data_IF_471935124667
#
_entry.id   IF_471935124667
#
_cell.length_a   1.000
_cell.length_b   1.000
_cell.length_c   1.000
_cell.angle_alpha   90.00
_cell.angle_beta   90.00
_cell.angle_gamma   90.00
#
_symmetry.space_group_name_H-M   'P 1'
#
loop_
_entity.id
_entity.type
_entity.pdbx_description
1 polymer ?
#
# COMPACT_ATOMS: atom_id res chain seq x y z
N UNK A 1 14.21 -7.67 15.12
CA UNK A 1 13.46 -8.81 16.37
C UNK A 1 12.86 -9.47 15.12
N UNK A 2 12.85 -10.99 15.10
CA UNK A 2 12.15 -11.66 14.17
C UNK A 2 10.50 -11.69 14.27
N UNK A 3 9.28 -11.38 13.96
CA UNK A 3 8.30 -11.39 13.78
C UNK A 3 7.39 -12.52 14.53
N UNK A 4 7.87 -13.86 14.70
CA UNK A 4 7.49 -14.84 15.26
C UNK A 4 7.82 -14.72 16.79
N UNK A 5 8.35 -14.10 17.35
CA UNK A 5 8.54 -13.56 18.77
C UNK A 5 7.84 -12.67 19.30
N UNK A 6 6.89 -11.61 18.33
CA UNK A 6 5.40 -11.02 18.62
C UNK A 6 3.95 -12.30 18.70
N UNK A 7 4.90 -13.39 18.63
CA UNK A 7 3.14 -14.13 18.80
C UNK A 7 2.94 -15.04 19.63
N UNK A 8 3.90 -14.53 20.87
CA UNK A 8 4.10 -16.10 22.21
C UNK A 8 2.84 -15.69 22.91
N UNK A 9 1.81 -17.02 22.48
CA UNK A 9 1.13 -16.95 23.31
C UNK A 9 -0.19 -16.84 23.70
N UNK A 10 -0.61 -15.92 23.10
CA UNK A 10 -2.14 -15.58 23.39
C UNK A 10 -2.24 -14.71 24.74
N UNK A 11 -1.21 -14.57 25.55
CA UNK A 11 -1.19 -13.08 26.28
C UNK A 11 -1.83 -11.92 25.88
N UNK A 12 -2.76 -11.24 26.20
CA UNK A 12 -3.10 -9.68 26.26
C UNK A 12 -2.03 -8.91 26.39
N UNK A 13 -1.28 -8.81 24.89
CA UNK A 13 -0.06 -7.82 24.44
C UNK A 13 -0.12 -6.48 25.17
N UNK A 14 0.22 -5.42 25.61
CA UNK A 14 -0.56 -4.10 25.51
C UNK A 14 0.56 -3.53 24.57
N UNK A 15 -0.13 -1.99 23.99
CA UNK A 15 -0.01 -1.52 22.63
C UNK A 15 1.78 -1.26 22.45
N UNK A 16 2.43 -0.80 23.75
CA UNK A 16 4.00 -0.55 23.99
C UNK A 16 4.41 -1.59 24.12
N UNK A 17 4.10 -2.91 24.13
CA UNK A 17 4.73 -3.98 23.95
C UNK A 17 4.95 -4.30 22.54
N UNK A 18 4.16 -4.04 21.69
CA UNK A 18 4.33 -4.11 20.13
C UNK A 18 4.83 -3.10 19.16
N UNK A 19 5.64 -2.13 20.17
CA UNK A 19 5.94 -1.09 19.58
C UNK A 19 7.52 -1.53 18.82
N UNK A 20 7.85 -1.54 17.52
CA UNK A 20 9.19 -1.30 17.36
C UNK A 20 10.54 -0.37 17.28
N UNK A 21 9.62 1.00 16.87
CA UNK A 21 10.60 1.63 17.30
C UNK A 21 9.28 3.14 17.16
N UNK A 22 9.77 4.39 17.69
CA UNK A 22 8.43 5.81 18.15
C UNK A 22 7.79 5.54 16.77
N UNK A 23 6.48 5.61 17.04
CA UNK A 23 5.33 5.30 16.30
C UNK A 23 5.40 4.56 14.95
N UNK A 24 5.97 3.40 15.11
CA UNK A 24 6.18 2.00 14.39
C UNK A 24 5.46 0.81 15.00
N UNK A 25 4.79 0.59 15.00
CA UNK A 25 3.74 -0.45 15.37
C UNK A 25 3.30 -1.80 14.95
N UNK A 26 3.60 -2.75 15.49
CA UNK A 26 3.73 -4.27 15.03
C UNK A 26 2.58 -5.28 15.09
N UNK A 27 1.37 -4.50 15.80
CA UNK A 27 0.36 -5.28 16.02
C UNK A 27 -0.26 -5.67 14.68
N UNK A 28 -0.42 -4.91 14.03
CA UNK A 28 -1.20 -5.10 12.79
C UNK A 28 -0.93 -6.27 12.04
N UNK A 29 0.64 -6.92 12.33
CA UNK A 29 1.12 -8.20 11.67
C UNK A 29 0.31 -9.45 12.53
N UNK A 30 -0.45 -9.27 13.95
CA UNK A 30 -0.62 -10.37 14.37
C UNK A 30 -2.28 -10.77 14.26
N UNK A 31 -2.81 -9.80 13.91
CA UNK A 31 -4.48 -10.11 13.05
C UNK A 31 -4.47 -10.63 11.98
N UNK A 32 -3.89 -10.10 10.65
CA UNK A 32 -3.58 -10.24 9.24
C UNK A 32 -2.58 -10.54 8.34
N UNK A 33 -2.84 -10.91 7.12
CA UNK A 33 -1.37 -11.39 6.58
C UNK A 33 -1.47 -10.33 5.44
N UNK A 34 -1.63 -9.34 6.38
CA UNK A 34 -0.98 -7.89 5.25
C UNK A 34 0.51 -7.42 5.50
N UNK A 35 0.85 -5.94 6.10
CA UNK A 35 1.74 -5.05 6.36
C UNK A 35 2.20 -5.92 7.86
N UNK A 36 3.19 -6.01 8.41
CA UNK A 36 3.29 -6.58 9.66
C UNK A 36 3.64 -5.53 10.40
N UNK A 37 3.94 -4.14 10.09
CA UNK A 37 3.95 -3.00 10.90
C UNK A 37 3.08 -1.63 10.34
N UNK A 38 2.85 -0.87 11.29
CA UNK A 38 1.80 0.43 11.20
C UNK A 38 2.70 1.63 11.49
N UNK A 39 2.38 2.72 10.82
CA UNK A 39 2.43 3.93 11.39
C UNK A 39 1.16 4.34 11.81
N UNK A 40 1.76 4.95 13.22
CA UNK A 40 0.41 5.36 13.81
C UNK A 40 1.24 6.61 15.25
N UNK A 41 -0.03 7.39 14.70
CA UNK A 41 0.59 9.13 15.38
C UNK A 41 -0.46 10.08 14.98
N UNK A 42 -0.54 11.03 15.25
CA UNK A 42 -0.99 12.06 14.43
C UNK A 42 -0.35 12.38 13.05
N UNK A 43 -0.94 13.18 11.99
CA UNK A 43 -0.62 12.89 10.55
C UNK A 43 0.41 14.33 10.59
N UNK A 44 0.96 14.70 11.18
CA UNK A 44 2.59 15.43 11.34
C UNK A 44 3.65 14.36 12.13
N UNK A 45 2.79 13.76 12.92
CA UNK A 45 4.26 12.41 13.24
C UNK A 45 4.40 11.59 12.17
N UNK A 46 3.40 11.12 11.52
CA UNK A 46 3.22 9.76 10.31
C UNK A 46 4.13 10.61 9.28
N UNK A 47 3.91 11.80 8.99
CA UNK A 47 4.41 12.55 8.06
C UNK A 47 6.08 12.72 8.03
N UNK A 48 6.15 12.86 9.28
CA UNK A 48 7.72 13.04 9.61
C UNK A 48 8.33 11.54 9.49
N UNK A 49 7.77 10.83 9.40
CA UNK A 49 8.48 9.56 9.53
C UNK A 49 8.12 8.91 8.05
N UNK A 50 7.20 9.19 7.30
CA UNK A 50 7.59 8.96 6.28
C UNK A 50 8.49 9.50 4.93
N UNK A 51 8.71 10.89 5.58
CA UNK A 51 9.98 11.61 5.26
C UNK A 51 11.40 11.07 5.79
N UNK A 52 11.74 10.61 7.07
CA UNK A 52 12.31 9.73 7.66
C UNK A 52 12.82 8.42 6.39
N UNK A 53 12.19 7.96 6.23
CA UNK A 53 12.14 6.81 5.31
C UNK A 53 12.54 6.88 3.76
N UNK A 54 12.38 8.65 3.51
CA UNK A 54 12.28 9.03 2.11
C UNK A 54 13.82 9.37 2.13
N UNK A 55 14.25 9.97 2.93
CA UNK A 55 15.79 10.55 3.22
C UNK A 55 16.62 8.98 3.12
N UNK A 56 15.99 7.96 3.56
CA UNK A 56 17.16 7.08 3.72
C UNK A 56 16.91 6.06 1.81
N UNK A 57 16.34 7.13 0.99
CA UNK A 57 16.06 6.49 -0.42
C UNK A 57 14.93 6.06 -0.98
N UNK A 58 13.78 5.44 0.00
CA UNK A 58 12.57 4.82 -0.23
C UNK A 58 11.89 5.78 -0.44
N UNK A 59 11.62 5.58 -2.26
CA UNK A 59 10.48 6.78 -3.00
C UNK A 59 9.66 5.82 -3.01
N UNK A 60 8.73 4.78 -2.87
CA UNK A 60 6.94 4.17 -3.53
C UNK A 60 6.81 3.65 -2.09
N UNK A 61 5.68 4.24 -1.67
CA UNK A 61 5.30 3.40 -0.47
C UNK A 61 3.85 3.21 -0.54
N UNK A 62 3.26 1.73 0.20
CA UNK A 62 2.34 0.64 -0.10
C UNK A 62 1.54 1.02 0.97
N UNK A 63 0.55 1.77 1.48
CA UNK A 63 -0.27 2.20 2.14
C UNK A 63 -1.46 1.31 2.56
N UNK A 64 -1.96 0.59 3.72
CA UNK A 64 -3.40 0.37 3.76
C UNK A 64 -3.73 0.74 5.37
N UNK A 65 -4.86 1.59 5.53
CA UNK A 65 -5.55 1.30 6.48
C UNK A 65 -6.83 0.75 6.84
N UNK A 66 -7.50 0.58 7.71
CA UNK A 66 -8.65 0.31 7.91
C UNK A 66 -10.04 0.84 8.48
N UNK A 67 -11.13 1.29 7.92
CA UNK A 67 -11.59 0.44 6.93
C UNK A 67 -11.05 1.48 5.66
N UNK A 68 -10.86 0.36 4.82
CA UNK A 68 -9.85 1.08 3.28
C UNK A 68 -10.16 2.27 3.05
N UNK A 69 -11.81 2.74 2.39
CA UNK A 69 -12.12 3.80 2.12
C UNK A 69 -11.80 4.42 2.34
N UNK A 70 -12.17 4.95 3.76
CA UNK A 70 -12.24 6.40 4.85
C UNK A 70 -10.93 6.77 5.29
N UNK A 71 -10.19 5.45 5.20
CA UNK A 71 -8.49 5.77 5.63
C UNK A 71 -7.57 6.75 5.02
N UNK A 72 -8.41 5.76 3.14
CA UNK A 72 -7.68 6.48 1.86
C UNK A 72 -8.07 7.95 2.19
N UNK A 73 -9.23 8.42 2.68
CA UNK A 73 -9.68 10.06 2.32
C UNK A 73 -8.69 10.58 3.55
N UNK A 74 -8.86 10.16 4.85
CA UNK A 74 -8.41 10.57 6.20
C UNK A 74 -6.94 10.51 5.72
N UNK A 75 -5.98 9.89 5.25
CA UNK A 75 -4.62 9.97 4.51
C UNK A 75 -4.51 10.92 3.55
N UNK A 76 -5.45 11.27 2.56
CA UNK A 76 -5.25 12.13 1.59
C UNK A 76 -5.36 13.65 2.22
N UNK A 77 -6.42 13.78 2.47
CA UNK A 77 -6.77 15.11 3.42
C UNK A 77 -5.56 15.45 4.74
N UNK A 78 -5.28 14.62 5.85
CA UNK A 78 -4.50 14.99 6.82
C UNK A 78 -3.01 15.23 6.52
N UNK A 79 -2.32 13.54 5.74
CA UNK A 79 -0.88 13.37 5.48
C UNK A 79 -0.61 14.03 4.11
N UNK A 80 -0.90 14.09 2.98
CA UNK A 80 -0.97 14.32 1.95
C UNK A 80 -0.17 16.05 1.84
N UNK A 81 -0.66 16.97 2.75
CA UNK A 81 -0.61 18.44 2.60
C UNK A 81 0.93 18.49 3.33
N UNK A 82 1.12 17.83 3.91
CA UNK A 82 2.03 17.49 4.87
C UNK A 82 3.38 17.04 4.07
N UNK A 83 3.69 16.54 3.37
CA UNK A 83 4.74 15.71 2.39
C UNK A 83 4.95 16.52 0.79
N UNK A 84 6.40 16.63 0.63
CA UNK A 84 7.05 17.30 -0.30
C UNK A 84 6.33 16.67 -1.70
N UNK A 85 5.61 17.55 -2.41
CA UNK A 85 4.67 17.54 -3.47
C UNK A 85 5.62 17.31 -5.00
N UNK A 86 6.42 15.81 -5.30
CA UNK A 86 6.68 15.97 -6.54
C UNK A 86 5.72 15.67 -7.36
N UNK A 87 5.08 16.71 -7.97
CA UNK A 87 3.57 15.67 -9.19
C UNK A 87 4.59 15.29 -9.70
N UNK A 88 4.15 13.70 -9.84
CA UNK A 88 4.01 13.04 -10.85
C UNK A 88 3.73 13.58 -12.33
N UNK A 89 4.23 13.62 -13.41
CA UNK A 89 3.47 14.32 -14.67
C UNK A 89 1.92 13.48 -14.87
N UNK A 90 1.36 14.11 -14.95
CA UNK A 90 -0.18 13.04 -15.22
C UNK A 90 -0.13 12.08 -16.48
N UNK A 91 -0.26 11.07 -15.65
CA UNK A 91 -0.22 9.87 -16.72
C UNK A 91 -1.03 10.06 -18.05
N UNK A 92 -0.55 9.91 -19.22
CA UNK A 92 -1.65 10.58 -20.42
C UNK A 92 -2.61 9.30 -19.86
N UNK A 93 -4.10 10.06 -20.19
CA UNK A 93 -4.88 9.29 -20.01
C UNK A 93 -5.31 8.25 -20.69
N UNK A 94 -5.56 6.92 -20.47
CA UNK A 94 -5.34 5.77 -21.60
C UNK A 94 -7.00 5.78 -21.07
N UNK A 95 -7.09 6.66 -22.37
CA UNK A 95 -8.64 6.30 -22.50
C UNK A 95 -9.19 4.86 -22.40
N UNK A 96 -9.60 4.10 -21.51
CA UNK A 96 -10.02 2.58 -21.04
C UNK A 96 -11.31 2.48 -21.70
N UNK A 97 -11.45 2.05 -23.24
CA UNK A 97 -12.52 2.44 -23.91
C UNK A 97 -13.19 1.08 -24.24
N UNK A 98 -12.57 0.27 -22.78
CA UNK A 98 -12.77 -1.63 -22.71
C UNK A 98 -13.64 -1.94 -21.51
N UNK A 99 -14.36 -3.38 -21.40
CA UNK A 99 -14.72 -3.66 -20.49
C UNK A 99 -14.14 -3.23 -18.95
N UNK A 100 -14.46 -3.04 -18.05
CA UNK A 100 -13.84 -2.37 -17.12
C UNK A 100 -14.03 -4.10 -16.15
N UNK A 101 -12.85 -4.26 -15.50
CA UNK A 101 -12.86 -5.59 -14.68
C UNK A 101 -11.74 -6.10 -15.22
N UNK A 102 -10.89 -6.63 -16.19
CA UNK A 102 -10.07 -7.43 -16.94
C UNK A 102 -9.03 -6.83 -17.39
N UNK A 103 -8.49 -6.31 -16.46
CA UNK A 103 -6.24 -5.86 -16.69
C UNK A 103 -6.38 -6.76 -15.24
N UNK A 104 -5.74 -8.09 -15.94
CA UNK A 104 -5.26 -8.88 -14.61
C UNK A 104 -3.48 -8.68 -15.54
N UNK A 105 -2.52 -8.49 -14.82
CA UNK A 105 -0.96 -8.34 -15.36
C UNK A 105 -0.43 -9.15 -16.60
N UNK A 106 -0.99 -8.84 -17.40
CA UNK A 106 -0.25 -10.01 -18.83
C UNK A 106 -0.77 -8.86 -19.96
N UNK A 107 0.55 -8.32 -20.56
CA UNK A 107 0.20 -7.64 -22.12
C UNK A 107 -0.22 -8.81 -23.63
N UNK A 108 -1.13 -9.68 -23.33
CA UNK A 108 -1.34 -10.16 -24.02
C UNK A 108 -3.51 -10.54 -24.20
N UNK A 109 -3.90 -9.48 -25.04
CA UNK A 109 -4.68 -9.12 -25.60
C UNK A 109 -5.85 -10.71 -26.38
N UNK A 110 -6.56 -11.36 -26.08
CA UNK A 110 -6.85 -12.44 -26.60
C UNK A 110 -7.55 -12.33 -28.35
N UNK A 111 -6.90 -11.17 -28.76
CA UNK A 111 -7.52 -10.81 -29.86
C UNK A 111 -5.95 -11.22 -31.10
N UNK A 112 -5.64 -11.77 -30.82
CA UNK A 112 -4.07 -12.56 -31.62
C UNK A 112 -4.56 -14.24 -32.10
N UNK A 113 -5.59 -14.61 -31.37
CA UNK A 113 -6.02 -16.09 -31.59
C UNK A 113 -7.29 -16.38 -32.81
N UNK A 114 -7.92 -15.46 -32.83
CA UNK A 114 -8.32 -15.56 -34.22
C UNK A 114 -8.68 -15.13 -35.99
N UNK A 115 -7.23 -14.68 -36.38
CA UNK A 115 -6.62 -14.44 -37.41
C UNK A 115 -5.92 -15.33 -38.08
N UNK A 116 -5.65 -16.77 -37.18
CA UNK A 116 -4.93 -18.03 -37.66
C UNK A 116 -5.81 -19.09 -38.02
N UNK A 117 -6.79 -19.53 -38.01
CA UNK A 117 -8.18 -20.67 -38.22
C UNK A 117 -8.78 -20.36 -39.63
N UNK A 118 -8.63 -18.75 -40.54
CA UNK A 118 -9.15 -18.60 -41.54
C UNK A 118 -8.40 -18.48 -42.67
N UNK A 119 -7.43 -19.11 -43.06
CA UNK A 119 -6.41 -19.36 -43.97
C UNK A 119 -5.88 -20.44 -44.20
N UNK A 120 -6.51 -21.98 -43.67
CA UNK A 120 -6.40 -23.35 -44.54
C UNK A 120 -7.91 -23.74 -44.24
N UNK A 121 -8.83 -23.26 -45.15
CA UNK A 121 -9.78 -23.96 -45.99
C UNK A 121 -9.61 -23.71 -47.58
#
# INVERSE_FOLDING_TARGET
>A
RRMAALHAGGAKRKREDLEISPNLWAGVGLVRGGAGTALVGDAKTVAARIEEYAGLGIDNFIFSGYPHLEESYRFAELVFPLLPRKQRPRLPGQTLTGPFGEVVANLDAPSRLTSRLVSQS
#
